data_IF_022971819893
#
_entry.id   IF_022971819893
#
_cell.length_a   1.000
_cell.length_b   1.000
_cell.length_c   1.000
_cell.angle_alpha   90.00
_cell.angle_beta   90.00
_cell.angle_gamma   90.00
#
_symmetry.space_group_name_H-M   'P 1'
#
loop_
_entity.id
_entity.type
_entity.pdbx_description
1 polymer ?
#
# COMPACT_ATOMS: atom_id res chain seq x y z
N UNK A 1 -17.57 4.11 -5.14
CA UNK A 1 -17.30 2.75 -5.85
C UNK A 1 -16.40 1.72 -5.19
N UNK A 2 -16.55 0.78 -4.65
CA UNK A 2 -15.57 -0.47 -4.29
C UNK A 2 -15.27 -0.76 -5.59
N UNK A 3 -14.18 -1.03 -5.80
CA UNK A 3 -13.25 -1.63 -7.01
C UNK A 3 -13.47 -3.41 -7.03
N UNK A 4 -14.38 -3.74 -7.87
CA UNK A 4 -14.38 -4.94 -7.94
C UNK A 4 -12.63 -5.83 -8.65
N UNK A 5 -12.48 -6.69 -7.58
CA UNK A 5 -11.67 -7.23 -8.59
C UNK A 5 -11.98 -7.81 -9.80
N UNK A 6 -11.20 -8.43 -10.95
CA UNK A 6 -11.35 -9.02 -11.90
C UNK A 6 -11.26 -10.35 -11.37
N UNK A 7 -12.72 -11.24 -12.05
CA UNK A 7 -12.14 -12.69 -11.89
C UNK A 7 -10.94 -13.71 -12.18
N UNK A 8 -9.97 -12.72 -12.66
CA UNK A 8 -8.99 -13.72 -13.75
C UNK A 8 -8.11 -13.27 -12.36
N UNK A 9 -8.19 -12.54 -11.72
CA UNK A 9 -6.74 -12.17 -10.30
C UNK A 9 -6.55 -13.37 -9.40
N UNK A 10 -5.48 -13.48 -9.54
CA UNK A 10 -5.37 -14.86 -8.77
C UNK A 10 -4.54 -14.37 -7.28
N UNK A 11 -5.51 -14.49 -6.39
CA UNK A 11 -4.79 -13.89 -4.98
C UNK A 11 -3.64 -15.03 -4.51
N UNK A 12 -2.50 -13.92 -4.59
CA UNK A 12 -0.94 -15.34 -3.85
C UNK A 12 -0.89 -15.27 -2.24
N UNK A 13 -0.60 -16.13 -2.04
CA UNK A 13 -0.52 -16.26 0.11
C UNK A 13 0.85 -16.97 0.14
N UNK A 14 1.80 -16.37 0.99
CA UNK A 14 2.93 -17.36 1.49
C UNK A 14 2.14 -18.33 1.71
N UNK A 15 3.37 -19.75 1.25
CA UNK A 15 3.56 -20.82 1.40
C UNK A 15 3.55 -21.41 2.73
N UNK A 16 4.14 -20.42 4.02
CA UNK A 16 4.09 -21.22 5.02
C UNK A 16 3.45 -20.75 6.09
N UNK A 17 2.04 -19.30 6.04
CA UNK A 17 1.66 -18.60 7.13
C UNK A 17 0.24 -18.58 6.67
N UNK A 18 0.15 -18.66 5.02
CA UNK A 18 -0.94 -17.93 4.52
C UNK A 18 -1.05 -16.92 4.13
N UNK A 19 -0.11 -15.94 4.85
CA UNK A 19 -0.88 -14.64 4.35
C UNK A 19 -0.70 -13.92 3.18
N UNK A 20 -1.41 -13.16 2.57
CA UNK A 20 -2.07 -12.71 1.63
C UNK A 20 -0.94 -11.62 1.39
N UNK A 21 0.16 -12.32 0.15
CA UNK A 21 1.02 -11.42 0.17
C UNK A 21 0.62 -9.88 -1.12
N UNK A 22 -0.46 -10.52 -1.86
CA UNK A 22 -0.80 -9.41 -2.96
C UNK A 22 -1.56 -10.65 -4.22
N UNK A 23 -1.21 -9.98 -5.45
CA UNK A 23 -2.31 -10.81 -6.90
C UNK A 23 -1.20 -11.31 -7.90
N UNK A 24 -1.74 -12.10 -8.33
CA UNK A 24 -0.74 -12.48 -9.73
C UNK A 24 -2.08 -12.17 -10.88
N UNK A 25 -2.13 -11.55 -11.74
CA UNK A 25 -2.79 -10.83 -12.97
C UNK A 25 -2.41 -11.16 -14.20
N UNK A 26 -3.50 -11.64 -15.47
CA UNK A 26 -2.56 -12.65 -17.14
C UNK A 26 -2.30 -11.17 -17.22
N UNK A 27 -1.12 -10.91 -18.31
CA UNK A 27 -0.72 -10.00 -19.29
C UNK A 27 -0.85 -11.14 -20.19
N UNK A 28 -1.27 -11.16 -21.15
CA UNK A 28 -1.49 -11.74 -22.55
C UNK A 28 -0.78 -13.59 -22.22
N UNK A 29 0.21 -14.06 -22.47
CA UNK A 29 0.75 -15.38 -21.85
C UNK A 29 1.14 -15.51 -20.78
N UNK A 30 2.14 -14.39 -20.20
CA UNK A 30 2.46 -14.05 -19.39
C UNK A 30 1.69 -13.60 -17.76
N UNK A 31 2.34 -12.83 -16.68
CA UNK A 31 1.96 -12.65 -15.42
C UNK A 31 2.29 -11.65 -15.24
N UNK A 32 1.87 -10.74 -13.96
CA UNK A 32 2.22 -9.51 -13.77
C UNK A 32 1.75 -10.06 -11.84
N UNK A 33 2.77 -9.85 -11.03
CA UNK A 33 3.04 -9.49 -9.80
C UNK A 33 2.27 -8.12 -9.72
N UNK A 34 1.36 -8.15 -8.80
CA UNK A 34 0.34 -6.77 -8.02
C UNK A 34 0.57 -6.83 -6.44
N UNK A 35 0.99 -5.84 -5.91
CA UNK A 35 1.28 -5.49 -4.46
C UNK A 35 -0.20 -5.65 -3.90
N UNK A 36 -0.12 -5.75 -2.41
CA UNK A 36 -1.73 -5.61 -1.68
C UNK A 36 -2.57 -3.78 -1.93
N UNK A 37 -1.31 -2.69 -2.27
CA UNK A 37 -1.87 -1.94 -2.57
C UNK A 37 -2.10 -1.72 -3.88
N UNK A 38 -2.28 -2.69 -4.86
CA UNK A 38 -2.78 -2.84 -6.10
C UNK A 38 -1.46 -2.34 -7.25
N UNK A 39 -0.36 -2.16 -6.84
CA UNK A 39 0.56 -1.57 -7.59
C UNK A 39 1.35 -2.75 -8.16
N UNK A 40 2.19 -2.57 -9.56
CA UNK A 40 2.78 -3.62 -10.41
C UNK A 40 3.87 -3.62 -9.55
N UNK A 41 4.67 -4.92 -9.57
CA UNK A 41 5.87 -5.25 -8.76
C UNK A 41 6.70 -5.70 -9.82
N UNK A 42 6.46 -5.92 -10.74
CA UNK A 42 7.05 -6.41 -12.16
C UNK A 42 6.17 -6.14 -13.29
N UNK A 43 6.69 -5.92 -14.67
CA UNK A 43 6.31 -6.22 -15.78
C UNK A 43 5.96 -7.50 -16.06
N UNK A 44 5.41 -7.91 -17.54
CA UNK A 44 5.15 -9.12 -17.72
C UNK A 44 6.10 -10.17 -17.39
N UNK A 45 6.01 -11.56 -16.70
CA UNK A 45 7.02 -12.64 -16.74
C UNK A 45 6.46 -13.89 -16.60
N UNK A 46 7.11 -14.69 -16.43
CA UNK A 46 6.05 -15.98 -16.12
C UNK A 46 6.00 -16.18 -14.75
N UNK A 47 5.04 -17.31 -14.34
CA UNK A 47 4.62 -17.58 -12.86
C UNK A 47 5.03 -17.23 -11.49
N UNK A 48 6.81 -18.15 -11.59
CA UNK A 48 7.13 -18.39 -10.63
C UNK A 48 8.26 -17.22 -10.57
N UNK A 49 8.71 -16.36 -11.65
CA UNK A 49 8.74 -14.59 -11.29
C UNK A 49 8.23 -14.00 -10.98
N UNK A 50 7.06 -14.03 -10.50
CA UNK A 50 5.70 -13.21 -10.42
C UNK A 50 5.71 -13.26 -8.61
N UNK A 51 5.48 -15.02 -8.42
CA UNK A 51 5.67 -15.43 -7.05
C UNK A 51 6.51 -15.27 -6.34
N UNK A 52 7.97 -15.11 -7.15
CA UNK A 52 8.97 -14.76 -6.15
C UNK A 52 8.96 -13.16 -5.55
N UNK A 53 8.51 -12.16 -6.76
CA UNK A 53 8.80 -11.18 -6.63
C UNK A 53 7.58 -10.63 -5.10
N UNK A 54 6.61 -11.45 -5.03
CA UNK A 54 5.17 -11.05 -4.08
C UNK A 54 5.96 -11.74 -2.78
N UNK A 55 6.68 -13.03 -2.82
CA UNK A 55 7.52 -13.28 -1.87
C UNK A 55 8.62 -12.73 -1.23
N UNK A 56 9.33 -11.96 -1.75
CA UNK A 56 10.70 -11.45 -2.04
C UNK A 56 9.91 -10.20 -0.97
N UNK A 57 8.88 -9.31 -1.46
CA UNK A 57 8.29 -7.95 -1.30
C UNK A 57 7.46 -8.54 0.01
N UNK A 58 7.25 -9.50 0.30
CA UNK A 58 6.18 -9.78 1.88
C UNK A 58 5.53 -8.67 2.11
N UNK A 59 5.24 -8.16 3.76
CA UNK A 59 3.76 -6.87 4.48
C UNK A 59 4.70 -6.73 4.78
N UNK A 60 6.09 -6.54 5.27
CA UNK A 60 6.85 -5.93 6.12
C UNK A 60 6.51 -4.42 6.14
N UNK A 61 6.95 -3.60 4.79
CA UNK A 61 6.85 -2.75 4.36
C UNK A 61 5.40 -1.67 4.07
N UNK A 62 4.44 -2.88 4.28
CA UNK A 62 3.12 -1.71 4.35
C UNK A 62 2.97 -1.41 6.63
N UNK A 63 3.61 -1.56 7.53
CA UNK A 63 3.84 -1.65 8.98
C UNK A 63 5.04 -0.50 8.57
N UNK A 64 5.33 0.61 7.56
CA UNK A 64 6.69 1.25 7.46
C UNK A 64 5.71 2.74 7.66
N UNK A 65 6.53 4.04 8.04
CA UNK A 65 6.11 5.46 7.62
C UNK A 65 5.86 5.52 6.21
N UNK A 66 4.63 6.10 5.87
CA UNK A 66 4.41 6.52 4.80
C UNK A 66 3.71 7.96 4.62
N UNK A 67 4.01 8.79 3.35
CA UNK A 67 3.31 10.11 3.92
C UNK A 67 2.57 10.13 2.39
N UNK A 68 1.18 11.09 2.81
CA UNK A 68 0.39 11.08 2.00
C UNK A 68 -0.15 12.61 1.55
N UNK A 69 0.59 12.66 0.22
CA UNK A 69 0.84 14.27 -0.20
C UNK A 69 -0.91 15.23 -0.22
N UNK A 70 -0.64 16.08 -0.54
CA UNK A 70 -1.90 16.93 -0.26
C UNK A 70 -1.59 18.49 -1.50
N UNK A 71 -3.40 18.13 -1.77
CA UNK A 71 -3.04 19.27 -2.54
C UNK A 71 -2.77 20.99 -2.14
N UNK A 72 -1.90 21.58 -2.21
CA UNK A 72 -1.30 22.84 -1.71
C UNK A 72 -0.99 22.67 -0.32
N UNK A 73 -0.63 21.83 0.08
CA UNK A 73 -0.12 21.82 1.45
C UNK A 73 1.31 20.73 1.40
N UNK A 74 1.76 20.80 2.80
CA UNK A 74 2.48 19.69 3.21
C UNK A 74 2.47 18.08 3.21
N UNK A 75 2.65 17.08 3.37
CA UNK A 75 3.07 15.67 2.94
C UNK A 75 2.61 15.41 4.62
N UNK A 76 1.51 14.38 4.57
CA UNK A 76 0.62 13.97 5.29
C UNK A 76 1.71 12.83 6.25
N UNK A 77 1.94 12.86 7.42
CA UNK A 77 2.77 11.49 7.53
C UNK A 77 1.82 10.49 8.33
N UNK A 78 1.87 9.69 7.98
CA UNK A 78 0.65 8.43 7.78
C UNK A 78 1.23 6.91 8.29
N UNK A 79 0.31 5.89 8.79
CA UNK A 79 0.50 4.65 8.65
C UNK A 79 -0.63 3.97 7.63
N UNK A 80 -0.46 2.78 7.32
CA UNK A 80 -1.56 1.73 6.65
C UNK A 80 -1.77 1.04 7.57
N UNK A 81 -3.23 1.62 7.72
CA UNK A 81 -4.04 0.68 9.05
C UNK A 81 -4.99 -0.85 8.42
N UNK A 82 -5.22 0.08 6.90
CA UNK A 82 -6.32 -1.14 6.46
C UNK A 82 -6.22 -1.23 4.78
N UNK A 83 -5.67 -2.54 4.41
CA UNK A 83 -5.84 -2.45 2.89
C UNK A 83 -7.12 -3.51 2.21
N UNK A 84 -7.68 -3.45 1.88
CA UNK A 84 -8.56 -4.31 0.91
C UNK A 84 -9.11 -4.15 -0.69
N UNK A 85 -9.61 -4.69 -1.30
CA UNK A 85 -9.71 -4.24 -2.89
C UNK A 85 -10.69 -3.46 -3.14
N UNK A 86 -11.45 -2.84 -1.63
CA UNK A 86 -12.39 -2.00 -1.74
C UNK A 86 -12.30 -0.40 -1.23
N UNK A 87 -10.84 -0.27 -0.69
CA UNK A 87 -10.12 0.71 -0.51
C UNK A 87 -8.62 0.62 0.15
N UNK A 88 -8.38 1.44 0.56
CA UNK A 88 -7.04 1.76 1.75
C UNK A 88 -7.56 2.75 2.86
N UNK A 89 -6.79 2.57 4.04
CA UNK A 89 -7.50 3.27 5.14
C UNK A 89 -6.03 3.57 5.84
N UNK A 90 -5.40 5.13 5.47
CA UNK A 90 -4.56 5.29 6.66
C UNK A 90 -4.51 6.28 7.41
N UNK A 91 -3.91 6.51 8.71
CA UNK A 91 -3.88 6.89 9.75
C UNK A 91 -2.93 8.02 10.27
N UNK A 92 -2.70 9.25 10.60
CA UNK A 92 -1.93 9.95 11.40
C UNK A 92 -0.92 9.60 11.63
N UNK A 93 0.33 9.77 11.90
CA UNK A 93 1.30 8.46 13.08
C UNK A 93 2.42 9.96 13.28
N UNK A 94 1.76 10.00 14.57
CA UNK A 94 2.34 11.57 15.67
C UNK A 94 3.74 10.64 16.60
N UNK A 95 4.22 10.39 15.66
CA UNK A 95 5.75 9.47 15.97
C UNK A 95 5.24 8.17 17.14
N UNK A 96 3.81 7.33 16.94
CA UNK A 96 3.82 6.48 17.96
C UNK A 96 3.03 7.10 19.35
N UNK A 97 2.76 8.35 19.03
CA UNK A 97 1.79 8.77 20.79
C UNK A 97 0.84 8.07 20.68
N UNK A 98 0.43 7.24 21.64
CA UNK A 98 -0.93 6.35 21.84
C UNK A 98 -1.90 7.11 21.85
N UNK A 99 -1.78 8.51 23.19
CA UNK A 99 -3.20 9.82 23.50
C UNK A 99 -3.06 10.78 22.14
N UNK A 100 -2.18 10.80 21.05
CA UNK A 100 -2.04 11.80 20.06
C UNK A 100 -3.45 11.71 19.45
N UNK A 101 -4.53 12.73 18.87
CA UNK A 101 -5.36 12.52 18.14
C UNK A 101 -5.29 12.02 17.03
N UNK A 102 -5.97 11.03 16.59
CA UNK A 102 -6.28 10.31 15.11
C UNK A 102 -6.96 10.22 14.40
N UNK A 103 -6.51 11.01 12.90
CA UNK A 103 -7.19 11.22 11.75
C UNK A 103 -7.30 10.09 10.68
N UNK A 104 -8.29 9.34 10.36
CA UNK A 104 -8.22 8.34 9.27
C UNK A 104 -9.00 9.21 7.85
N UNK A 105 -7.82 8.80 6.97
CA UNK A 105 -8.07 9.43 5.76
C UNK A 105 -8.83 7.97 4.82
N UNK A 106 -9.58 7.51 4.06
CA UNK A 106 -9.95 6.85 3.18
C UNK A 106 -9.44 7.24 1.74
N UNK A 107 -8.59 6.07 1.03
CA UNK A 107 -7.98 6.40 -0.24
C UNK A 107 -8.92 5.04 -1.19
N UNK A 108 -8.73 5.18 -2.84
CA UNK A 108 -9.17 4.30 -3.29
C UNK A 108 -8.22 3.38 -3.10
N UNK A 109 -8.64 1.75 -4.14
CA UNK A 109 -7.72 1.19 -4.09
C UNK A 109 -7.65 0.30 -5.74
N UNK A 110 -7.08 0.52 -6.52
CA UNK A 110 -5.25 0.49 -6.20
C UNK A 110 -5.32 2.12 -5.85
N UNK A 111 -4.26 1.94 -4.32
CA UNK A 111 -3.83 3.11 -3.82
C UNK A 111 -3.15 4.12 -4.48
N UNK A 112 -3.71 5.29 -4.63
CA UNK A 112 -3.19 6.66 -4.98
C UNK A 112 -1.92 6.95 -4.98
N UNK A 113 -1.21 7.49 -5.99
CA UNK A 113 0.46 7.75 -6.11
C UNK A 113 0.66 8.65 -5.05
N UNK A 114 -0.19 9.81 -4.60
CA UNK A 114 -0.06 10.61 -3.57
C UNK A 114 0.58 10.03 -2.35
N UNK A 115 -0.50 8.11 -1.94
CA UNK A 115 0.04 7.73 -1.02
C UNK A 115 1.64 7.27 -1.08
N UNK A 116 2.65 7.41 -0.72
CA UNK A 116 4.19 7.07 -1.08
C UNK A 116 4.78 6.40 0.37
N UNK A 117 6.37 5.90 -0.07
CA UNK A 117 7.24 5.91 1.18
C UNK A 117 7.70 6.89 1.43
N UNK A 118 7.89 7.11 2.91
CA UNK A 118 9.12 8.37 3.29
C UNK A 118 10.38 8.39 3.03
N UNK A 119 10.61 9.49 2.58
CA UNK A 119 11.77 9.49 2.20
C UNK A 119 12.43 10.86 3.38
N UNK A 120 14.30 10.50 3.19
CA UNK A 120 14.98 11.19 4.06
C UNK A 120 14.54 12.41 3.57
N UNK A 121 14.38 13.37 3.28
CA UNK A 121 14.01 15.04 2.60
C UNK A 121 12.73 15.01 3.64
N UNK A 122 11.84 14.55 3.74
CA UNK A 122 10.21 14.53 3.90
C UNK A 122 10.08 15.34 5.36
N UNK A 123 9.24 15.98 5.87
CA UNK A 123 9.02 16.80 6.56
C UNK A 123 8.84 15.69 7.88
N UNK A 124 9.24 15.98 8.84
CA UNK A 124 8.82 15.08 10.14
C UNK A 124 7.89 15.77 10.93
N UNK A 125 6.54 15.02 10.87
CA UNK A 125 5.13 15.47 10.88
C UNK A 125 4.82 16.06 12.44
N UNK A 126 5.75 17.15 12.99
CA UNK A 126 5.96 17.91 14.34
C UNK A 126 5.32 19.25 13.85
N UNK A 127 5.26 19.60 12.81
CA UNK A 127 4.65 20.98 12.54
C UNK A 127 2.76 20.78 12.37
N UNK A 128 1.86 20.58 13.24
CA UNK A 128 0.64 21.06 13.08
C UNK A 128 0.31 22.53 12.95
N UNK A 129 0.28 23.14 11.83
CA UNK A 129 0.21 24.55 11.73
C UNK A 129 -0.90 24.75 12.79
N UNK A 130 -0.59 25.49 14.11
CA UNK A 130 -1.88 25.81 15.08
C UNK A 130 -2.65 26.63 14.21
N UNK A 131 -3.91 26.27 14.00
CA UNK A 131 -5.05 26.26 13.33
C UNK A 131 -4.87 28.39 13.79
#
# INVERSE_FOLDING_TARGET
MAGVLPSDWIAHRRPDDREPVGWIRPEGDDWVAVSLLGRELTGAVDWLSAEEALEATGLAWLADVWMLERPGGEPLRVRIVEVTPDGVVVQTDDFGAVDAPVERHALPWPAPAELRPRRDDDPDGRVLPAR
#
